data_IF_642761678059
#
_entry.id   IF_642761678059
#
_cell.length_a   1.000
_cell.length_b   1.000
_cell.length_c   1.000
_cell.angle_alpha   90.00
_cell.angle_beta   90.00
_cell.angle_gamma   90.00
#
_symmetry.space_group_name_H-M   'P 1'
#
loop_
_entity.id
_entity.type
_entity.pdbx_description
1 polymer ?
#
# COMPACT_ATOMS: atom_id res chain seq x y z
N UNK A 1 33.41 49.51 -3.93
CA UNK A 1 32.76 48.04 -3.22
C UNK A 1 31.24 48.78 -3.58
N UNK A 2 30.22 48.70 -4.51
CA UNK A 2 28.92 49.16 -4.66
C UNK A 2 28.36 48.30 -5.69
N UNK A 3 28.78 47.75 -6.63
CA UNK A 3 28.73 46.98 -7.60
C UNK A 3 28.06 45.81 -7.94
N UNK A 4 28.13 44.81 -6.07
CA UNK A 4 27.86 43.65 -6.09
C UNK A 4 26.73 42.82 -5.33
N UNK A 5 25.79 43.66 -4.63
CA UNK A 5 24.69 44.11 -4.30
C UNK A 5 23.43 43.89 -5.36
N UNK A 6 24.15 44.44 -6.29
CA UNK A 6 22.40 44.65 -7.51
C UNK A 6 22.36 43.12 -8.29
N UNK A 7 23.62 42.73 -8.49
CA UNK A 7 22.76 41.29 -8.81
C UNK A 7 22.54 40.50 -8.25
N UNK A 8 23.06 40.02 -7.09
CA UNK A 8 22.55 39.15 -5.95
C UNK A 8 20.65 39.63 -5.62
N UNK A 9 20.19 40.76 -5.71
CA UNK A 9 18.82 40.95 -6.02
C UNK A 9 18.19 40.22 -7.27
N UNK A 10 18.81 40.53 -8.40
CA UNK A 10 17.79 40.13 -9.65
C UNK A 10 18.29 39.10 -10.00
N UNK A 11 19.02 38.13 -9.52
CA UNK A 11 19.23 36.96 -9.51
C UNK A 11 17.93 35.95 -8.41
N UNK A 12 18.17 36.26 -7.30
CA UNK A 12 16.89 36.00 -6.10
C UNK A 12 15.15 36.14 -6.78
N UNK A 13 14.99 36.90 -7.32
CA UNK A 13 13.38 37.10 -8.30
C UNK A 13 13.57 36.53 -9.54
N UNK A 14 14.74 36.04 -10.22
CA UNK A 14 14.07 34.92 -11.17
C UNK A 14 13.87 33.84 -10.73
N UNK A 15 14.75 33.31 -9.54
CA UNK A 15 14.59 32.13 -9.12
C UNK A 15 13.04 31.76 -8.65
N UNK A 16 12.21 32.86 -8.07
CA UNK A 16 11.14 32.91 -7.78
C UNK A 16 10.15 32.19 -8.42
N UNK A 17 10.11 32.64 -9.85
CA UNK A 17 8.81 32.19 -10.85
C UNK A 17 8.70 30.89 -11.43
N UNK A 18 9.85 30.08 -11.00
CA UNK A 18 10.06 28.57 -11.68
C UNK A 18 9.20 27.06 -11.17
N UNK A 19 8.41 27.55 -10.73
CA UNK A 19 7.79 26.28 -9.63
C UNK A 19 6.34 26.40 -9.63
N UNK A 20 5.63 26.95 -10.04
CA UNK A 20 4.03 26.45 -10.11
C UNK A 20 3.47 26.53 -11.76
N UNK A 21 3.94 25.25 -12.91
CA UNK A 21 3.21 25.46 -13.43
C UNK A 21 1.44 24.28 -13.24
N UNK A 22 0.72 25.36 -12.50
CA UNK A 22 -0.63 24.92 -12.60
C UNK A 22 -0.77 23.83 -14.23
N UNK A 23 -0.87 22.69 -13.83
CA UNK A 23 -1.04 21.78 -14.74
C UNK A 23 -2.58 22.15 -15.22
N UNK A 24 -2.80 22.64 -16.14
CA UNK A 24 -4.45 23.25 -16.66
C UNK A 24 -4.93 22.47 -17.22
N UNK A 25 -5.91 21.48 -15.92
CA UNK A 25 -6.67 20.62 -16.04
C UNK A 25 -8.08 20.86 -17.33
N UNK A 26 -7.44 20.23 -17.90
CA UNK A 26 -8.29 20.18 -19.53
C UNK A 26 -9.90 19.87 -19.10
N UNK A 27 -10.85 21.08 -19.00
CA UNK A 27 -12.23 20.61 -17.94
C UNK A 27 -12.94 20.22 -19.14
N UNK A 28 -12.64 20.19 -20.39
CA UNK A 28 -13.60 19.38 -21.39
C UNK A 28 -12.78 17.78 -21.88
N UNK A 29 -11.61 17.52 -21.25
CA UNK A 29 -11.39 16.04 -21.78
C UNK A 29 -12.17 15.36 -19.81
N UNK A 30 -11.63 16.07 -19.08
CA UNK A 30 -12.42 16.08 -17.53
C UNK A 30 -14.23 15.28 -17.97
N UNK A 31 -14.60 16.27 -18.72
CA UNK A 31 -16.33 16.09 -18.90
C UNK A 31 -16.46 15.04 -19.59
N UNK A 32 -15.71 14.91 -20.83
CA UNK A 32 -15.85 13.95 -21.89
C UNK A 32 -15.79 12.29 -21.49
N UNK A 33 -14.61 12.48 -20.40
CA UNK A 33 -14.22 11.01 -19.37
C UNK A 33 -15.65 10.93 -18.65
N UNK A 34 -16.05 11.77 -17.97
CA UNK A 34 -17.17 11.79 -16.99
C UNK A 34 -18.62 11.40 -17.56
N UNK A 35 -18.86 11.64 -18.44
CA UNK A 35 -19.68 11.41 -19.20
C UNK A 35 -19.61 10.46 -20.19
N UNK A 36 -18.78 8.94 -20.19
CA UNK A 36 -18.64 7.96 -21.13
C UNK A 36 -19.45 7.15 -20.20
N UNK A 37 -20.21 6.21 -20.93
CA UNK A 37 -21.41 5.14 -20.16
C UNK A 37 -20.28 4.11 -20.26
N UNK A 38 -19.19 3.87 -20.98
CA UNK A 38 -18.52 2.57 -20.95
C UNK A 38 -17.58 2.43 -19.72
N UNK A 39 -17.24 3.99 -19.19
CA UNK A 39 -16.19 3.96 -17.91
C UNK A 39 -17.88 3.72 -16.53
N UNK A 40 -18.87 3.98 -16.70
CA UNK A 40 -19.75 4.12 -15.66
C UNK A 40 -20.10 2.25 -15.48
N UNK A 41 -20.47 1.45 -16.98
CA UNK A 41 -20.56 0.45 -16.78
C UNK A 41 -19.05 -0.65 -15.83
N UNK A 42 -18.13 -0.01 -16.26
CA UNK A 42 -16.63 -0.25 -15.74
C UNK A 42 -16.74 -0.21 -14.00
N UNK A 43 -17.10 1.29 -13.70
CA UNK A 43 -17.15 1.37 -12.23
C UNK A 43 -18.04 0.22 -11.45
N UNK A 44 -19.19 0.28 -12.01
CA UNK A 44 -20.38 -0.54 -11.37
C UNK A 44 -19.68 -2.09 -11.24
N UNK A 45 -19.15 -2.35 -12.76
CA UNK A 45 -18.39 -3.96 -12.69
C UNK A 45 -17.22 -3.68 -11.10
N UNK A 46 -16.55 -3.25 -11.05
CA UNK A 46 -15.27 -2.69 -10.06
C UNK A 46 -16.11 -2.87 -8.75
N UNK A 47 -17.20 -2.34 -8.55
CA UNK A 47 -17.80 -2.23 -7.20
C UNK A 47 -18.67 -3.48 -6.71
N UNK A 48 -19.08 -4.55 -7.72
CA UNK A 48 -19.65 -5.31 -7.81
C UNK A 48 -18.25 -6.37 -7.22
N UNK A 49 -17.34 -6.64 -7.72
CA UNK A 49 -16.39 -7.11 -7.60
C UNK A 49 -15.71 -7.25 -6.00
N UNK A 50 -15.45 -5.54 -5.54
CA UNK A 50 -15.21 -5.23 -4.93
C UNK A 50 -15.99 -5.74 -3.20
N UNK A 51 -17.24 -5.98 -3.59
CA UNK A 51 -18.62 -5.93 -2.45
C UNK A 51 -18.37 -7.79 -2.44
N UNK A 52 -17.79 -8.54 -3.61
CA UNK A 52 -17.92 -10.00 -3.27
C UNK A 52 -16.75 -10.40 -2.21
N UNK A 53 -15.73 -9.71 -2.50
CA UNK A 53 -14.99 -9.97 -1.14
C UNK A 53 -13.36 -8.73 -1.65
N UNK A 54 -12.32 -9.20 -0.72
CA UNK A 54 -11.20 -8.27 -0.44
C UNK A 54 -9.54 -9.00 -1.47
N UNK A 55 -10.11 -9.96 -1.88
CA UNK A 55 -8.65 -10.80 -2.48
C UNK A 55 -9.01 -10.10 -4.39
N UNK A 56 -7.49 -10.16 -5.15
CA UNK A 56 -7.52 -10.48 -6.48
C UNK A 56 -8.42 -11.16 -7.30
N UNK A 57 -9.58 -11.29 -7.24
CA UNK A 57 -10.56 -11.56 -7.86
C UNK A 57 -10.75 -13.33 -7.89
N UNK A 58 -11.55 -13.73 -8.76
CA UNK A 58 -11.93 -14.55 -8.72
C UNK A 58 -11.27 -15.79 -8.44
N UNK A 59 -9.84 -15.94 -8.96
CA UNK A 59 -8.75 -16.93 -9.07
C UNK A 59 -8.07 -17.05 -7.48
N UNK A 60 -8.16 -16.06 -6.77
CA UNK A 60 -7.39 -16.10 -5.69
C UNK A 60 -8.20 -15.93 -4.53
N UNK A 61 -7.73 -16.63 -3.48
CA UNK A 61 -8.62 -16.57 -2.28
C UNK A 61 -7.71 -15.98 -1.00
N UNK A 62 -6.72 -15.31 -1.68
CA UNK A 62 -5.56 -14.50 -0.70
C UNK A 62 -6.00 -12.94 -0.90
N UNK A 63 -5.86 -12.25 0.49
CA UNK A 63 -5.90 -10.95 0.31
C UNK A 63 -4.24 -10.35 0.31
N UNK A 64 -3.98 -10.04 -0.61
CA UNK A 64 -2.79 -9.55 -0.72
C UNK A 64 -2.41 -7.98 -0.71
N UNK A 65 -1.56 -7.65 0.43
CA UNK A 65 -1.53 -6.07 0.77
C UNK A 65 -1.39 -5.31 -0.46
N UNK A 66 -0.36 -5.72 -1.77
CA UNK A 66 -0.74 -4.75 -3.22
C UNK A 66 -2.03 -4.34 -3.41
N UNK A 67 -2.32 -5.85 -3.48
CA UNK A 67 -3.97 -5.39 -4.19
C UNK A 67 -5.27 -4.72 -3.66
N UNK A 68 -4.88 -4.83 -1.88
CA UNK A 68 -6.34 -4.01 -1.26
C UNK A 68 -5.35 -2.48 -1.15
N UNK A 69 -4.16 -2.56 -1.43
CA UNK A 69 -3.86 -1.06 -1.22
C UNK A 69 -4.35 0.05 -2.29
N UNK A 70 -4.54 -1.20 -3.57
CA UNK A 70 -5.27 -0.27 -5.01
C UNK A 70 -6.27 0.26 -4.82
N UNK A 71 -7.12 -1.13 -4.15
CA UNK A 71 -8.88 -0.90 -4.53
C UNK A 71 -9.64 -0.55 -2.90
N UNK A 72 -8.60 -0.05 -1.73
CA UNK A 72 -9.00 0.13 -0.83
C UNK A 72 -10.33 1.39 -0.69
N UNK A 73 -9.61 2.42 -1.37
CA UNK A 73 -10.66 3.47 -0.75
C UNK A 73 -11.96 3.32 -1.22
N UNK A 74 -12.44 2.65 -2.57
CA UNK A 74 -13.47 1.73 -3.15
C UNK A 74 -14.25 1.25 -2.15
N UNK A 75 -13.65 0.16 -1.52
CA UNK A 75 -13.88 -1.07 -0.67
C UNK A 75 -14.25 -0.60 0.61
N UNK A 76 -13.74 0.69 1.25
CA UNK A 76 -14.38 1.95 2.33
C UNK A 76 -15.90 2.14 1.51
N UNK A 77 -16.06 2.41 0.51
CA UNK A 77 -17.33 3.00 0.11
C UNK A 77 -18.25 2.19 -0.31
N UNK A 78 -18.31 0.80 -0.47
CA UNK A 78 -19.06 -0.35 -1.36
C UNK A 78 -19.23 -1.22 0.00
N UNK A 79 -18.54 -1.48 0.63
CA UNK A 79 -18.10 -3.06 1.88
C UNK A 79 -18.64 -2.39 3.11
N UNK A 80 -18.63 -2.96 3.95
CA UNK A 80 -18.09 -3.17 5.37
C UNK A 80 -17.17 -2.57 5.70
N UNK A 81 -16.73 -1.47 6.43
CA UNK A 81 -15.79 -1.07 6.82
C UNK A 81 -15.21 -1.65 8.44
N UNK A 82 -15.76 -2.41 8.73
CA UNK A 82 -15.28 -3.29 9.62
C UNK A 82 -14.96 -4.24 9.40
N UNK A 83 -14.75 -4.59 8.29
CA UNK A 83 -14.51 -6.13 7.85
C UNK A 83 -13.05 -5.61 6.86
N UNK A 84 -13.35 -4.27 6.12
CA UNK A 84 -11.41 -3.49 6.05
C UNK A 84 -10.85 -3.27 7.06
N UNK A 85 -11.26 -3.36 8.39
CA UNK A 85 -10.68 -2.83 9.45
C UNK A 85 -9.98 -4.12 9.75
N UNK A 86 -10.32 -4.42 9.81
CA UNK A 86 -9.97 -6.14 10.22
C UNK A 86 -8.61 -6.72 9.22
N UNK A 87 -9.46 -6.60 8.11
CA UNK A 87 -8.46 -7.01 7.15
C UNK A 87 -7.23 -6.50 6.94
N UNK A 88 -6.89 -5.20 7.83
CA UNK A 88 -5.47 -4.54 7.51
C UNK A 88 -4.95 -5.31 9.44
N UNK A 89 -5.95 -5.56 10.33
CA UNK A 89 -5.23 -5.74 11.61
C UNK A 89 -4.42 -7.62 11.42
N UNK A 90 -5.15 -7.99 10.41
CA UNK A 90 -4.61 -9.09 10.62
C UNK A 90 -3.18 -9.35 9.68
N UNK A 91 -3.11 -8.05 9.17
CA UNK A 91 -1.34 -8.23 8.56
C UNK A 91 -0.78 -7.95 9.71
N UNK A 92 -1.16 -7.20 10.76
CA UNK A 92 -0.04 -7.04 11.86
C UNK A 92 0.06 -8.17 12.93
N UNK A 93 -0.88 -9.28 12.72
CA UNK A 93 -0.97 -10.61 13.36
C UNK A 93 -0.02 -11.12 12.88
N UNK A 94 0.48 -11.39 11.49
CA UNK A 94 1.26 -11.58 11.13
C UNK A 94 2.85 -11.37 11.07
N UNK A 95 3.27 -9.80 11.28
CA UNK A 95 3.78 -9.09 11.57
C UNK A 95 5.28 -9.80 11.99
N UNK A 96 6.49 -10.39 11.25
CA UNK A 96 7.60 -10.34 11.91
C UNK A 96 8.19 -9.54 13.16
N UNK A 97 8.74 -10.19 14.01
CA UNK A 97 9.24 -9.66 15.29
C UNK A 97 10.72 -8.59 14.83
N UNK A 98 11.11 -8.61 13.51
CA UNK A 98 12.03 -7.43 12.82
C UNK A 98 11.25 -6.22 11.93
N UNK A 99 10.30 -6.57 12.30
CA UNK A 99 8.95 -5.90 11.36
C UNK A 99 9.04 -6.12 10.12
N UNK A 100 9.02 -7.06 9.22
CA UNK A 100 8.64 -7.23 7.99
C UNK A 100 6.97 -7.83 7.93
N UNK A 101 6.51 -7.23 6.95
CA UNK A 101 5.05 -7.55 6.68
C UNK A 101 5.17 -8.82 5.26
N UNK A 102 3.61 -9.56 6.21
CA UNK A 102 3.87 -10.69 5.02
C UNK A 102 3.50 -9.59 3.42
N UNK A 103 2.94 -10.51 2.07
CA UNK A 103 2.43 -9.98 1.31
C UNK A 103 0.62 -10.49 0.91
N UNK A 104 0.39 -11.66 1.97
CA UNK A 104 -1.06 -11.88 1.67
C UNK A 104 -1.25 -12.65 3.07
N UNK A 105 -2.77 -13.36 2.98
CA UNK A 105 -2.94 -14.39 4.16
C UNK A 105 -4.33 -14.42 2.98
N UNK A 106 -4.51 -16.09 3.35
CA UNK A 106 -5.52 -16.88 2.90
C UNK A 106 -6.11 -17.36 4.34
N UNK A 107 -7.78 -18.02 4.24
CA UNK A 107 -8.14 -18.59 5.24
C UNK A 107 -7.52 -20.24 5.17
N UNK A 108 -7.21 -20.96 6.47
CA UNK A 108 -6.47 -22.13 6.39
C UNK A 108 -7.11 -23.29 5.83
N UNK A 109 -8.60 -23.11 5.17
CA UNK A 109 -9.41 -24.11 4.98
C UNK A 109 -8.79 -24.24 3.03
N UNK A 110 -8.21 -22.91 2.51
CA UNK A 110 -8.41 -22.70 1.32
C UNK A 110 -6.97 -22.70 0.85
N UNK A 111 -5.69 -22.41 1.88
CA UNK A 111 -4.70 -22.42 2.01
C UNK A 111 -3.91 -23.85 0.26
N UNK A 112 -2.68 -23.16 -0.27
CA UNK A 112 -2.36 -24.29 -1.30
C UNK A 112 -1.22 -24.81 -0.66
N UNK A 113 -1.12 -26.15 -1.23
CA UNK A 113 -0.28 -26.78 -1.00
C UNK A 113 0.99 -26.53 -0.87
N UNK A 114 1.27 -25.46 -2.75
CA UNK A 114 2.29 -25.60 -2.98
C UNK A 114 2.94 -24.20 -2.55
N UNK A 115 2.33 -23.79 -1.48
CA UNK A 115 3.43 -22.21 -0.78
C UNK A 115 3.58 -22.91 0.53
N UNK A 116 4.41 -22.14 1.25
CA UNK A 116 4.89 -22.37 2.59
C UNK A 116 4.33 -20.81 3.26
N UNK A 117 2.94 -21.48 4.41
CA UNK A 117 2.59 -20.55 5.09
C UNK A 117 3.66 -20.43 6.45
N UNK A 118 3.03 -19.21 6.55
CA UNK A 118 3.78 -18.06 7.78
C UNK A 118 2.21 -18.55 8.89
N UNK A 119 2.06 -18.79 10.23
CA UNK A 119 1.24 -19.37 10.87
C UNK A 119 1.20 -18.40 12.06
N UNK A 120 0.19 -18.02 12.65
CA UNK A 120 -0.02 -16.80 13.97
C UNK A 120 -0.93 -17.52 15.27
N UNK A 121 -0.59 -17.53 16.11
CA UNK A 121 -1.52 -17.62 17.58
C UNK A 121 -2.44 -15.94 17.43
N UNK A 122 -2.09 -15.37 17.12
CA UNK A 122 -2.76 -14.00 16.93
C UNK A 122 -3.98 -14.02 16.16
N UNK A 123 -3.51 -14.91 14.70
CA UNK A 123 -4.66 -15.48 14.00
C UNK A 123 -4.90 -16.70 13.37
N UNK A 124 -5.61 -17.67 14.27
CA UNK A 124 -5.14 -19.13 14.36
C UNK A 124 -5.93 -19.40 12.55
N UNK A 125 -6.90 -18.95 12.31
CA UNK A 125 -7.65 -19.01 11.13
C UNK A 125 -7.19 -19.03 9.82
N UNK A 126 -5.85 -17.98 9.86
CA UNK A 126 -5.27 -17.93 8.51
C UNK A 126 -4.41 -18.52 8.44
N UNK A 127 -3.50 -18.67 7.36
CA UNK A 127 -2.34 -18.54 6.94
C UNK A 127 -1.81 -17.26 6.17
N UNK A 128 -0.15 -17.01 6.37
CA UNK A 128 0.25 -15.86 5.87
C UNK A 128 1.08 -16.43 4.71
N UNK A 129 1.50 -15.32 3.38
CA UNK A 129 2.76 -15.61 2.78
C UNK A 129 3.70 -14.41 3.19
N UNK A 130 4.77 -14.76 2.68
CA UNK A 130 5.68 -14.09 2.84
C UNK A 130 6.95 -14.45 1.55
N UNK A 131 6.54 -13.47 0.42
CA UNK A 131 7.69 -13.15 -0.65
C UNK A 131 9.06 -12.32 0.08
N UNK A 132 10.05 -12.75 -0.24
CA UNK A 132 11.51 -12.52 0.34
C UNK A 132 11.93 -11.22 -0.45
N UNK A 133 11.70 -12.00 -2.21
CA UNK A 133 12.05 -10.71 -3.36
C UNK A 133 11.65 -9.76 -3.49
N UNK A 134 10.06 -9.34 -2.76
CA UNK A 134 9.15 -8.22 -2.95
C UNK A 134 9.77 -7.29 -1.39
N UNK A 135 9.06 -6.00 -1.66
CA UNK A 135 9.96 -4.66 -0.49
C UNK A 135 9.06 -3.99 -0.66
N UNK A 136 7.65 -3.97 -0.95
CA UNK A 136 6.72 -2.90 -0.98
C UNK A 136 5.39 -3.09 -0.28
N UNK A 137 5.80 -4.59 0.69
CA UNK A 137 4.46 -4.85 1.62
C UNK A 137 4.07 -3.70 2.69
N UNK A 138 5.27 -3.91 3.38
CA UNK A 138 5.39 -2.91 4.00
C UNK A 138 4.68 -1.17 4.03
N UNK A 139 5.38 -0.44 2.84
CA UNK A 139 4.78 0.53 2.42
C UNK A 139 3.33 0.47 1.78
N UNK A 140 3.22 -0.60 1.40
CA UNK A 140 1.80 -0.83 0.95
C UNK A 140 0.49 -0.54 2.58
N UNK A 141 1.19 -1.67 2.96
CA UNK A 141 0.07 -1.64 4.14
C UNK A 141 0.16 -0.44 4.47
N UNK A 142 0.93 0.35 5.18
CA UNK A 142 1.00 1.89 5.58
C UNK A 142 0.35 2.92 4.61
N UNK A 143 0.46 2.65 3.13
CA UNK A 143 -0.37 3.66 2.50
C UNK A 143 -1.80 3.07 2.29
N UNK A 144 -2.20 1.53 2.64
CA UNK A 144 -3.21 1.35 2.66
C UNK A 144 -4.31 1.97 3.38
N UNK A 145 -3.57 2.11 4.87
CA UNK A 145 -4.06 2.54 6.21
C UNK A 145 -4.30 3.97 6.13
N UNK A 146 -3.10 4.71 5.96
CA UNK A 146 -3.75 6.17 5.36
C UNK A 146 -5.22 6.17 4.39
N UNK A 147 -5.00 5.20 3.40
CA UNK A 147 -6.17 5.59 2.78
C UNK A 147 -7.67 5.40 3.58
N UNK A 148 -7.53 4.07 4.32
CA UNK A 148 -8.86 3.88 5.48
C UNK A 148 -9.12 4.94 5.86
N UNK A 149 -7.92 5.34 6.90
CA UNK A 149 -8.14 6.81 7.78
C UNK A 149 -9.19 7.94 7.11
N UNK A 150 -8.35 8.07 5.52
CA UNK A 150 -8.69 9.45 5.13
C UNK A 150 -10.03 9.13 4.14
N UNK A 151 -10.73 7.98 4.55
CA UNK A 151 -12.14 7.52 3.56
C UNK A 151 -13.17 7.56 4.69
N UNK A 152 -12.63 6.57 5.96
CA UNK A 152 -13.57 6.34 7.36
C UNK A 152 -13.88 7.35 8.30
N UNK A 153 -12.50 8.11 8.45
CA UNK A 153 -12.00 9.35 9.55
C UNK A 153 -11.97 8.56 10.56
N UNK A 154 -11.33 6.86 11.03
CA UNK A 154 -11.67 6.03 11.99
C UNK A 154 -9.90 6.35 12.50
N UNK A 155 -9.38 7.94 13.23
CA UNK A 155 -8.28 7.55 13.59
C UNK A 155 -7.81 7.25 15.39
N UNK A 156 -9.18 5.99 15.18
CA UNK A 156 -8.88 5.31 16.77
C UNK A 156 -8.41 4.25 16.01
N UNK A 157 -8.27 3.67 14.63
CA UNK A 157 -6.98 2.39 14.29
C UNK A 157 -5.78 2.87 14.42
N UNK A 158 -5.04 3.66 14.51
CA UNK A 158 -3.55 3.89 14.84
C UNK A 158 -3.61 3.38 16.72
N UNK A 159 -4.50 3.77 17.48
CA UNK A 159 -4.14 3.05 18.81
C UNK A 159 -4.29 1.54 19.46
N UNK A 160 -5.16 1.00 17.89
CA UNK A 160 -5.71 -0.56 18.37
C UNK A 160 -4.26 -1.13 18.61
N UNK A 161 -4.39 -1.96 19.64
CA UNK A 161 -3.46 -3.14 20.44
C UNK A 161 -3.41 -3.93 19.53
N UNK A 162 -2.21 -4.61 18.97
CA UNK A 162 -1.87 -6.32 19.09
C UNK A 162 -0.50 -6.66 19.83
N UNK A 163 -1.11 -7.79 20.23
CA UNK A 163 0.26 -8.52 21.08
C UNK A 163 1.36 -7.28 22.04
N UNK A 164 0.55 -6.24 22.51
CA UNK A 164 1.27 -5.18 23.56
C UNK A 164 1.54 -4.19 22.98
N UNK A 165 1.87 -3.62 21.22
CA UNK A 165 2.17 -2.70 20.34
C UNK A 165 1.08 -1.84 20.05
N UNK A 166 0.69 -1.15 19.84
CA UNK A 166 0.08 0.16 18.75
C UNK A 166 0.30 0.02 17.31
N UNK A 167 -0.80 -0.05 16.39
CA UNK A 167 -0.96 0.14 15.10
C UNK A 167 0.06 1.05 14.78
N UNK A 168 0.11 2.06 15.58
CA UNK A 168 1.21 3.30 15.27
C UNK A 168 2.52 2.71 15.47
N UNK A 169 3.30 2.08 16.22
CA UNK A 169 4.59 1.40 16.77
C UNK A 169 4.78 0.27 15.84
N UNK A 170 3.80 -0.54 15.21
CA UNK A 170 3.67 -1.77 13.89
C UNK A 170 4.22 -1.12 12.90
N UNK A 171 4.08 0.14 12.74
CA UNK A 171 3.64 0.86 11.23
C UNK A 171 5.27 1.26 11.03
N UNK A 172 5.98 1.74 12.64
CA UNK A 172 7.05 2.42 12.17
C UNK A 172 8.21 0.82 12.62
N UNK A 173 7.64 -0.07 13.32
CA UNK A 173 8.73 -1.30 13.18
C UNK A 173 8.76 -2.00 11.62
N UNK A 174 7.63 -1.46 10.71
CA UNK A 174 7.73 -1.90 8.99
C UNK A 174 9.09 -1.52 8.76
N UNK A 175 8.48 0.14 8.89
CA UNK A 175 9.87 1.33 8.18
C UNK A 175 10.76 0.94 8.63
N UNK A 176 11.16 0.87 9.84
CA UNK A 176 12.66 0.25 10.07
C UNK A 176 12.63 -0.85 9.77
N UNK A 177 12.39 -1.79 9.58
CA UNK A 177 12.45 -2.82 8.61
C UNK A 177 12.98 -2.33 7.37
N UNK A 178 12.42 -1.54 6.51
CA UNK A 178 13.09 -1.66 5.30
C UNK A 178 14.23 -0.68 5.31
N UNK A 179 14.45 0.45 6.35
CA UNK A 179 15.54 1.10 6.36
C UNK A 179 16.66 -0.07 7.09
N UNK A 180 16.47 -0.73 7.59
CA UNK A 180 17.86 -1.59 8.41
C UNK A 180 18.42 -3.02 7.11
N UNK A 181 17.03 -3.50 6.66
CA UNK A 181 17.24 -4.41 5.81
C UNK A 181 17.26 -4.26 3.92
N UNK A 182 16.62 -3.26 3.66
CA UNK A 182 16.64 -2.75 1.97
C UNK A 182 17.06 -1.36 1.60
N UNK A 183 17.66 -0.59 2.46
CA UNK A 183 18.21 0.36 2.40
C UNK A 183 19.57 0.44 1.72
N UNK A 184 19.33 0.65 0.88
CA UNK A 184 21.10 1.34 -0.11
C UNK A 184 21.60 2.34 -0.01
N UNK A 185 22.48 2.52 1.23
CA UNK A 185 23.29 4.01 1.80
C UNK A 185 23.82 4.71 0.20
N UNK A 186 24.46 4.04 -0.95
CA UNK A 186 25.06 4.70 -2.14
C UNK A 186 23.94 5.18 -3.35
N UNK A 187 22.99 4.60 -2.79
CA UNK A 187 22.47 4.78 -3.82
C UNK A 187 20.67 5.56 -3.31
N UNK A 188 20.64 6.02 -2.03
CA UNK A 188 19.63 6.47 -1.22
C UNK A 188 18.40 5.76 -1.30
N UNK A 189 18.35 4.45 -1.96
CA UNK A 189 16.86 3.96 -2.36
C UNK A 189 16.98 2.40 -1.80
N UNK A 190 15.73 2.29 -1.56
CA UNK A 190 15.15 0.62 -1.08
C UNK A 190 15.51 -0.11 -2.36
N UNK A 191 16.28 -1.35 -2.05
CA UNK A 191 16.26 -2.62 -3.03
C UNK A 191 15.30 -3.65 -2.94
N UNK A 192 15.12 -4.28 -3.98
CA UNK A 192 14.83 -5.40 -4.18
C UNK A 192 15.20 -6.65 -4.91
N UNK A 193 14.31 -7.48 -5.27
CA UNK A 193 15.09 -8.32 -6.44
C UNK A 193 14.56 -7.68 -7.57
N UNK A 194 15.57 -8.35 -8.68
CA UNK A 194 15.38 -7.52 -9.80
C UNK A 194 14.66 -7.90 -11.14
N UNK A 195 13.81 -8.40 -10.25
CA UNK A 195 12.98 -8.89 -11.14
C UNK A 195 11.28 -9.21 -10.19
N UNK A 196 11.18 -8.72 -9.29
CA UNK A 196 10.24 -7.96 -8.07
C UNK A 196 9.31 -7.17 -8.68
N UNK A 197 8.20 -7.69 -9.29
CA UNK A 197 7.39 -6.52 -9.99
C UNK A 197 5.57 -6.99 -10.14
N UNK A 198 4.97 -6.36 -10.38
CA UNK A 198 3.45 -7.20 -10.91
C UNK A 198 3.21 -8.10 -11.45
N UNK A 199 4.53 -8.70 -12.57
CA UNK A 199 4.74 -9.30 -13.87
C UNK A 199 4.84 -10.72 -13.23
N UNK A 200 5.05 -11.01 -11.63
CA UNK A 200 4.68 -12.57 -11.44
C UNK A 200 6.05 -13.24 -12.28
N UNK A 201 7.47 -12.31 -13.11
CA UNK A 201 8.14 -12.91 -13.17
C UNK A 201 9.01 -13.12 -12.11
N UNK A 202 8.90 -14.03 -11.38
CA UNK A 202 10.03 -13.84 -10.06
C UNK A 202 10.51 -15.24 -10.05
N UNK A 203 12.16 -15.59 -10.46
CA UNK A 203 12.64 -16.49 -10.00
C UNK A 203 12.74 -16.39 -8.26
N UNK A 204 12.11 -17.17 -7.93
CA UNK A 204 11.58 -17.77 -6.54
C UNK A 204 13.10 -18.67 -5.85
N UNK A 205 13.62 -17.42 -5.72
CA UNK A 205 15.39 -17.47 -5.30
C UNK A 205 15.58 -17.35 -4.21
N UNK A 206 15.78 -17.76 -3.19
CA UNK A 206 16.88 -17.42 -1.93
C UNK A 206 17.91 -16.63 -2.49
N UNK A 207 18.32 -15.51 -1.94
CA UNK A 207 19.70 -15.20 -2.17
C UNK A 207 19.97 -15.06 -0.83
#
# INVERSE_FOLDING_TARGET
>A
MKTVTFYTVVLSVILGFGACATVKMDKELAKQIRSDERLKIVSAKAEELIQNGLNAGDSYNEIWIRDLNTFIELACKVSDTAKIREALLTFFKFQGQDGNIVDGYVPKEKARISYNYIYSDLAPEFGAHKNTVETDQESSLIQAIAKYIRVTNDRSFLNEVIDGKTVTTRMEDALNYLMQHRYNEKYGLLWGATTADWGDVQPEHEW
#
